data_IF_263464879322
#
_entry.id   IF_263464879322
#
_cell.length_a   1.000
_cell.length_b   1.000
_cell.length_c   1.000
_cell.angle_alpha   90.00
_cell.angle_beta   90.00
_cell.angle_gamma   90.00
#
_symmetry.space_group_name_H-M   'P 1'
#
loop_
_entity.id
_entity.type
_entity.pdbx_description
1 polymer ?
#
# COMPACT_ATOMS: atom_id res chain seq x y z
N UNK A 1 -3.74 -11.84 15.54
CA UNK A 1 -4.11 -10.45 15.09
C UNK A 1 -5.63 -10.20 15.17
N UNK A 2 -5.60 -8.94 15.34
CA UNK A 2 -7.25 -8.28 15.27
C UNK A 2 -7.34 -7.93 13.84
N UNK A 3 -9.08 -7.77 14.01
CA UNK A 3 -9.37 -7.58 12.07
C UNK A 3 -9.07 -6.37 11.61
N UNK A 4 -8.50 -5.41 12.54
CA UNK A 4 -8.06 -4.16 11.85
C UNK A 4 -6.74 -4.41 11.58
N UNK A 5 -5.69 -5.25 12.54
CA UNK A 5 -4.84 -5.28 11.65
C UNK A 5 -4.80 -6.08 10.19
N UNK A 6 -5.44 -6.85 10.14
CA UNK A 6 -5.34 -7.87 9.31
C UNK A 6 -5.96 -6.99 7.57
N UNK A 7 -7.40 -5.89 8.43
CA UNK A 7 -6.83 -4.51 6.90
C UNK A 7 -5.98 -3.73 6.83
N UNK A 8 -5.11 -3.82 8.12
CA UNK A 8 -3.58 -3.15 7.55
C UNK A 8 -2.67 -3.75 6.83
N UNK A 9 -2.56 -4.99 7.19
CA UNK A 9 -1.85 -5.89 5.91
C UNK A 9 -2.15 -5.96 5.05
N UNK A 10 -3.41 -6.04 4.23
CA UNK A 10 -4.12 -5.94 3.39
C UNK A 10 -3.90 -4.53 2.30
N UNK A 11 -4.22 -3.66 3.31
CA UNK A 11 -3.82 -2.43 2.80
C UNK A 11 -2.37 -1.97 2.65
N UNK A 12 -1.09 -2.54 3.09
CA UNK A 12 -0.07 -2.54 2.32
C UNK A 12 0.07 -3.41 1.05
N UNK A 13 -0.27 -4.72 1.39
CA UNK A 13 -0.44 -5.40 0.03
C UNK A 13 -1.12 -5.04 -1.51
N UNK A 14 -2.19 -4.24 -1.37
CA UNK A 14 -2.42 -3.38 -2.01
C UNK A 14 -1.66 -2.43 -2.81
N UNK A 15 -0.96 -1.52 -1.93
CA UNK A 15 -0.82 -0.51 -2.33
C UNK A 15 0.84 -1.07 -3.02
N UNK A 16 1.36 -2.19 -2.46
CA UNK A 16 2.39 -2.86 -2.60
C UNK A 16 2.24 -3.19 -4.62
N UNK A 17 1.02 -3.39 -4.52
CA UNK A 17 0.09 -4.32 -6.10
C UNK A 17 -0.20 -2.76 -7.10
N UNK A 18 -0.34 -1.51 -5.94
CA UNK A 18 -0.42 -0.69 -6.99
C UNK A 18 0.84 0.13 -7.55
N UNK A 19 1.83 -0.14 -6.49
CA UNK A 19 3.19 0.04 -7.22
C UNK A 19 3.63 -0.37 -8.53
N UNK A 20 3.57 -1.98 -8.21
CA UNK A 20 4.16 -2.63 -9.41
C UNK A 20 3.14 -2.31 -10.71
N UNK A 21 1.68 -1.88 -10.57
CA UNK A 21 1.20 -1.48 -11.79
C UNK A 21 1.27 -0.46 -12.57
N UNK A 22 1.39 0.42 -11.61
CA UNK A 22 2.05 1.71 -11.68
C UNK A 22 2.99 1.67 -12.83
N UNK A 23 4.25 1.35 -12.11
CA UNK A 23 5.07 0.53 -12.78
C UNK A 23 5.40 0.11 -14.43
N UNK A 24 4.62 -1.18 -14.14
CA UNK A 24 4.20 -1.81 -15.58
C UNK A 24 3.99 -0.84 -16.55
N UNK A 25 2.62 0.04 -16.49
CA UNK A 25 1.70 0.69 -17.00
C UNK A 25 2.52 1.63 -17.56
N UNK A 26 3.59 2.57 -16.97
CA UNK A 26 4.62 3.68 -16.96
C UNK A 26 5.49 3.65 -18.17
N UNK A 27 6.38 1.94 -18.06
CA UNK A 27 6.84 1.19 -18.83
C UNK A 27 6.08 1.25 -20.44
N UNK A 28 5.07 0.69 -20.07
CA UNK A 28 3.98 0.06 -21.60
C UNK A 28 3.26 1.70 -21.67
N UNK A 29 3.37 2.71 -21.64
CA UNK A 29 2.53 3.79 -22.12
C UNK A 29 2.17 3.99 -23.45
N UNK A 30 1.54 4.23 -24.08
CA UNK A 30 1.53 4.93 -25.10
C UNK A 30 0.98 6.47 -25.45
N UNK A 31 0.80 6.93 -24.34
CA UNK A 31 0.24 8.18 -24.65
C UNK A 31 0.76 8.85 -23.15
N UNK A 32 0.32 10.05 -23.02
CA UNK A 32 0.36 11.48 -22.01
C UNK A 32 -0.40 10.92 -21.22
N UNK A 33 -2.05 10.47 -21.37
CA UNK A 33 -2.57 9.87 -20.55
C UNK A 33 -2.57 8.81 -19.68
N UNK A 34 -1.90 7.81 -20.36
CA UNK A 34 -1.35 6.98 -19.46
C UNK A 34 0.08 7.24 -18.53
N UNK A 35 0.69 8.09 -18.61
CA UNK A 35 1.69 8.82 -17.89
C UNK A 35 1.12 9.48 -16.71
N UNK A 36 -0.51 10.33 -16.94
CA UNK A 36 -0.81 11.00 -15.65
C UNK A 36 -1.27 9.76 -14.62
N UNK A 37 -2.19 8.42 -15.52
CA UNK A 37 -2.92 7.48 -14.69
C UNK A 37 -2.11 7.17 -14.05
N UNK A 38 -0.58 6.58 -14.34
CA UNK A 38 0.12 5.95 -13.65
C UNK A 38 0.83 6.64 -12.82
N UNK A 39 1.51 7.63 -13.10
CA UNK A 39 1.98 8.21 -11.91
C UNK A 39 0.90 9.16 -10.73
N UNK A 40 -0.34 9.14 -10.83
CA UNK A 40 -1.15 9.20 -9.86
C UNK A 40 -1.09 8.28 -9.24
N UNK A 41 -1.47 6.77 -9.94
CA UNK A 41 -1.72 5.50 -8.95
C UNK A 41 -0.44 5.69 -8.06
N UNK A 42 0.79 5.41 -8.57
CA UNK A 42 2.20 6.14 -7.43
C UNK A 42 2.16 6.40 -6.61
N UNK A 43 1.52 7.85 -6.72
CA UNK A 43 2.03 8.92 -5.96
C UNK A 43 0.53 8.18 -4.75
N UNK A 44 -0.24 8.20 -5.41
CA UNK A 44 -1.33 7.42 -4.08
C UNK A 44 -0.87 6.00 -3.50
N UNK A 45 -0.49 5.29 -3.88
CA UNK A 45 0.37 4.04 -3.58
C UNK A 45 1.07 4.32 -2.37
N UNK A 46 2.05 5.27 -2.86
CA UNK A 46 3.02 5.74 -1.51
C UNK A 46 2.61 5.80 -0.57
N UNK A 47 1.86 7.12 -0.58
CA UNK A 47 1.30 7.71 0.32
C UNK A 47 0.18 6.67 1.63
N UNK A 48 -0.55 6.36 0.92
CA UNK A 48 -1.30 5.03 1.01
C UNK A 48 -0.23 4.11 2.20
N UNK A 49 0.44 3.36 1.51
CA UNK A 49 1.89 2.77 2.47
C UNK A 49 2.35 3.14 3.38
N UNK A 50 2.64 4.71 3.38
CA UNK A 50 3.10 5.45 4.38
C UNK A 50 2.45 5.37 5.64
N UNK A 51 0.67 5.33 5.59
CA UNK A 51 -0.30 5.78 6.13
C UNK A 51 -0.49 4.40 7.14
N UNK A 52 -0.40 3.53 6.23
CA UNK A 52 -0.74 1.97 6.92
C UNK A 52 0.66 1.26 7.56
N UNK A 53 1.89 1.54 6.98
CA UNK A 53 2.63 1.44 7.83
C UNK A 53 3.06 2.23 9.34
N UNK A 54 2.46 3.56 9.11
CA UNK A 54 2.36 4.08 10.48
C UNK A 54 1.52 3.77 11.31
N UNK A 55 0.13 3.51 10.97
CA UNK A 55 -0.56 2.85 11.77
C UNK A 55 -0.62 1.33 12.37
N UNK A 56 0.51 0.84 11.49
CA UNK A 56 0.80 -0.57 11.86
C UNK A 56 1.80 -0.55 13.09
N UNK A 57 2.85 0.33 13.28
CA UNK A 57 3.70 0.82 14.10
C UNK A 57 2.83 1.88 15.47
N UNK A 58 1.70 2.25 15.07
CA UNK A 58 0.88 2.43 16.46
C UNK A 58 0.74 1.21 17.18
N UNK A 59 -0.21 0.10 16.30
CA UNK A 59 -0.44 -1.20 16.84
C UNK A 59 0.47 -1.68 17.29
N UNK A 60 1.79 -1.78 16.55
CA UNK A 60 3.04 -2.49 17.22
C UNK A 60 3.01 -1.60 18.77
N UNK A 61 3.30 -0.78 19.24
CA UNK A 61 3.86 0.49 20.46
C UNK A 61 2.65 0.05 21.47
N UNK A 62 1.18 0.24 21.00
CA UNK A 62 0.54 -0.43 21.89
C UNK A 62 -0.07 -1.62 22.32
N UNK A 63 1.01 -2.25 21.92
CA UNK A 63 0.80 -3.90 21.99
C UNK A 63 -0.58 -4.60 21.50
N UNK A 64 -1.05 -4.24 20.42
CA UNK A 64 -2.25 -4.65 19.83
C UNK A 64 -1.91 -5.55 19.10
N UNK A 65 -0.39 -5.53 17.84
CA UNK A 65 0.23 -6.06 16.89
C UNK A 65 0.27 -7.80 17.60
N UNK A 66 -0.66 -8.56 17.60
CA UNK A 66 -0.34 -9.95 18.14
C UNK A 66 0.25 -10.57 16.86
N UNK A 67 1.37 -10.51 16.73
CA UNK A 67 2.10 -11.68 15.76
C UNK A 67 2.19 -13.36 16.20
N UNK A 68 1.59 -13.74 16.90
CA UNK A 68 1.29 -15.22 17.42
C UNK A 68 0.34 -15.87 16.72
N UNK A 69 -0.41 -15.57 15.57
CA UNK A 69 -1.63 -16.28 14.59
C UNK A 69 -0.95 -15.53 13.25
N UNK A 70 -0.53 -16.67 12.77
CA UNK A 70 -0.19 -17.43 11.82
C UNK A 70 -0.82 -18.76 11.33
#
# INVERSE_FOLDING_TARGET
>A
MKPCDKNIVKTLKLADAMIDLANRGDIDREDVGCGILYGTMRDAAYKLKLLAENEKEKHIKKGWWNRDRE
#
